data_IF_433836034440
#
_entry.id   IF_433836034440
#
_cell.length_a   1.000
_cell.length_b   1.000
_cell.length_c   1.000
_cell.angle_alpha   90.00
_cell.angle_beta   90.00
_cell.angle_gamma   90.00
#
_symmetry.space_group_name_H-M   'P 1'
#
loop_
_entity.id
_entity.type
_entity.pdbx_description
1 polymer ?
#
# COMPACT_ATOMS: atom_id res chain seq x y z
N UNK A 1 3.05 13.77 -35.62
CA UNK A 1 2.40 13.68 -33.90
C UNK A 1 3.29 12.86 -33.27
N UNK A 2 2.60 13.59 -31.78
CA UNK A 2 3.83 13.46 -30.41
C UNK A 2 3.41 12.01 -30.02
N UNK A 3 5.09 11.26 -29.86
CA UNK A 3 5.12 9.71 -28.94
C UNK A 3 5.53 9.53 -27.90
N UNK A 4 5.97 10.97 -27.80
CA UNK A 4 6.46 11.30 -26.38
C UNK A 4 6.69 12.29 -26.08
N UNK A 5 6.54 13.07 -24.80
CA UNK A 5 6.35 14.07 -23.97
C UNK A 5 6.92 14.27 -22.64
N UNK A 6 7.98 15.38 -22.62
CA UNK A 6 8.94 15.37 -21.59
C UNK A 6 9.11 16.53 -21.34
N UNK A 7 8.00 17.00 -19.98
CA UNK A 7 8.74 18.43 -18.77
C UNK A 7 9.62 18.74 -18.61
N UNK A 8 10.40 18.99 -19.54
CA UNK A 8 11.93 19.32 -18.57
C UNK A 8 12.22 20.50 -17.71
N UNK A 9 12.35 20.38 -16.82
CA UNK A 9 12.25 21.98 -15.58
C UNK A 9 11.10 22.28 -15.14
N UNK A 10 11.03 22.94 -14.46
CA UNK A 10 9.76 23.54 -13.48
C UNK A 10 8.82 24.43 -14.01
N UNK A 11 7.89 23.56 -14.58
CA UNK A 11 7.06 24.56 -14.97
C UNK A 11 5.70 24.38 -14.29
N UNK A 12 5.14 26.23 -14.02
CA UNK A 12 4.23 26.26 -12.76
C UNK A 12 3.10 26.33 -13.30
N UNK A 13 1.66 25.46 -13.02
CA UNK A 13 0.85 25.48 -13.62
C UNK A 13 0.20 26.60 -12.35
N UNK A 14 -0.63 27.76 -13.01
CA UNK A 14 -0.61 28.73 -12.06
C UNK A 14 -3.23 28.49 -11.96
N UNK A 15 -3.25 28.04 -12.70
CA UNK A 15 -4.40 28.02 -12.98
C UNK A 15 -5.35 26.38 -12.44
N UNK A 16 -6.21 26.59 -11.58
CA UNK A 16 -6.34 25.29 -10.86
C UNK A 16 -7.22 24.21 -11.58
N UNK A 17 -7.11 23.95 -12.51
CA UNK A 17 -7.47 22.95 -13.62
C UNK A 17 -6.52 22.35 -14.75
N UNK A 18 -6.87 20.81 -14.76
CA UNK A 18 -5.81 20.36 -15.91
C UNK A 18 -6.83 19.75 -16.57
N UNK A 19 -8.14 20.37 -16.61
CA UNK A 19 -9.17 18.91 -17.49
C UNK A 19 -8.75 18.87 -18.74
N UNK A 20 -8.38 17.57 -18.92
CA UNK A 20 -8.69 16.55 -20.33
C UNK A 20 -7.29 17.13 -20.75
N UNK A 21 -6.37 18.02 -19.89
CA UNK A 21 -5.18 18.50 -20.70
C UNK A 21 -3.90 17.35 -21.34
N UNK A 22 -4.21 16.90 -21.21
CA UNK A 22 -2.81 15.43 -21.52
C UNK A 22 -3.87 14.23 -22.00
N UNK A 23 -4.63 14.86 -22.62
CA UNK A 23 -6.11 13.75 -23.31
C UNK A 23 -6.18 13.39 -25.03
N UNK A 24 -6.73 12.14 -25.52
CA UNK A 24 -6.88 11.97 -26.44
C UNK A 24 -5.45 12.24 -27.70
N UNK A 25 -4.52 12.03 -27.41
CA UNK A 25 -3.22 12.25 -28.27
C UNK A 25 -3.23 10.60 -28.57
N UNK A 26 -3.22 10.13 -29.60
CA UNK A 26 -3.30 8.80 -30.25
C UNK A 26 -2.17 8.28 -31.04
N UNK A 27 -1.24 9.04 -30.84
CA UNK A 27 0.34 8.46 -30.73
C UNK A 27 1.16 8.84 -29.61
N UNK A 28 0.53 8.82 -28.98
CA UNK A 28 1.49 9.28 -27.92
C UNK A 28 1.83 7.93 -26.94
N UNK A 29 2.95 7.25 -26.10
CA UNK A 29 3.92 5.78 -25.84
C UNK A 29 4.04 6.53 -24.83
N UNK A 30 4.33 7.65 -24.65
CA UNK A 30 5.05 7.55 -22.75
C UNK A 30 4.82 9.08 -22.58
N UNK A 31 4.59 9.95 -21.45
CA UNK A 31 4.55 11.07 -20.82
C UNK A 31 5.58 10.87 -19.28
N UNK A 32 6.12 11.81 -19.48
CA UNK A 32 7.12 12.83 -18.46
C UNK A 32 6.60 13.78 -17.73
N UNK A 33 5.88 14.07 -16.68
CA UNK A 33 5.19 15.04 -15.76
C UNK A 33 6.12 15.30 -14.83
N UNK A 34 7.33 14.77 -14.66
CA UNK A 34 8.08 15.13 -13.73
C UNK A 34 8.13 16.57 -13.22
N UNK A 35 8.48 17.50 -14.65
CA UNK A 35 8.56 19.27 -14.20
C UNK A 35 7.36 19.93 -14.04
N UNK A 36 5.89 19.13 -13.85
CA UNK A 36 4.91 19.70 -13.66
C UNK A 36 4.62 19.98 -12.41
N UNK A 37 4.90 21.57 -12.48
CA UNK A 37 4.22 21.82 -10.80
C UNK A 37 3.04 22.30 -10.86
N UNK A 38 2.06 21.51 -9.90
CA UNK A 38 0.54 21.62 -10.59
C UNK A 38 0.34 21.55 -8.94
N UNK A 39 1.07 22.43 -7.81
CA UNK A 39 0.25 22.77 -6.32
C UNK A 39 -0.84 23.54 -6.66
N UNK A 40 -1.19 24.55 -7.28
CA UNK A 40 -2.43 25.24 -7.46
C UNK A 40 -3.71 24.77 -8.45
N UNK A 41 -3.27 23.24 -8.65
CA UNK A 41 -4.13 22.37 -9.44
C UNK A 41 -5.18 22.08 -8.10
N UNK A 42 -6.53 21.92 -8.68
CA UNK A 42 -7.45 21.19 -7.65
C UNK A 42 -8.50 20.36 -8.59
N UNK A 43 -8.41 20.15 -10.38
CA UNK A 43 -9.54 19.79 -11.15
C UNK A 43 -7.99 18.97 -11.93
N UNK A 44 -7.84 17.23 -12.03
CA UNK A 44 -7.19 16.49 -12.64
C UNK A 44 -7.87 16.04 -13.60
N UNK A 45 -9.33 16.18 -13.78
CA UNK A 45 -10.09 15.34 -14.25
C UNK A 45 -9.82 15.16 -16.17
N UNK A 46 -9.64 13.70 -16.13
CA UNK A 46 -9.13 13.35 -17.64
C UNK A 46 -7.73 13.60 -17.74
N UNK A 47 -6.96 13.96 -16.84
CA UNK A 47 -5.89 14.79 -17.45
C UNK A 47 -4.77 13.84 -19.06
N UNK A 48 -4.75 12.76 -18.48
CA UNK A 48 -3.91 11.60 -19.25
C UNK A 48 -5.31 10.42 -19.88
N UNK A 49 -6.57 10.89 -20.22
CA UNK A 49 -7.32 9.76 -20.38
C UNK A 49 -7.23 9.77 -22.27
N UNK A 50 -7.92 8.73 -22.71
CA UNK A 50 -7.80 8.24 -24.13
C UNK A 50 -6.71 8.29 -24.62
N UNK A 51 -5.89 7.90 -24.44
CA UNK A 51 -4.31 8.03 -25.22
C UNK A 51 -4.24 6.51 -25.84
N UNK A 52 -4.75 5.86 -26.55
CA UNK A 52 -5.06 4.35 -27.01
C UNK A 52 -3.67 4.26 -27.22
N UNK A 53 -2.56 4.54 -27.21
CA UNK A 53 -0.86 4.06 -27.09
C UNK A 53 -0.22 4.47 -25.86
N UNK A 54 -0.73 4.97 -25.04
CA UNK A 54 -0.20 5.58 -23.84
C UNK A 54 0.14 4.05 -23.01
N UNK A 55 1.51 3.97 -22.39
CA UNK A 55 1.69 2.56 -22.22
C UNK A 55 2.94 2.64 -20.49
N UNK A 56 3.88 4.43 -20.45
CA UNK A 56 4.52 5.00 -19.25
C UNK A 56 3.75 6.05 -18.95
N UNK A 57 3.61 6.26 -17.64
CA UNK A 57 3.40 7.58 -17.11
C UNK A 57 4.24 7.91 -16.05
N UNK A 58 5.23 8.82 -16.50
CA UNK A 58 6.14 8.79 -14.90
C UNK A 58 5.77 10.36 -14.33
N UNK A 59 4.75 10.52 -13.43
CA UNK A 59 4.36 10.84 -12.26
C UNK A 59 5.55 11.92 -11.51
N UNK A 60 6.98 11.42 -11.17
CA UNK A 60 7.51 11.80 -9.99
C UNK A 60 8.77 10.74 -9.49
N UNK A 61 8.77 10.13 -10.90
CA UNK A 61 10.32 9.13 -10.60
C UNK A 61 11.85 9.91 -10.41
N UNK A 62 12.55 9.85 -10.05
CA UNK A 62 13.81 10.54 -9.90
C UNK A 62 13.96 12.16 -9.26
N UNK A 63 12.82 12.52 -9.11
CA UNK A 63 13.28 13.64 -7.89
C UNK A 63 11.98 13.57 -6.85
N UNK A 64 13.34 13.73 -5.22
CA UNK A 64 12.84 13.78 -4.06
C UNK A 64 12.49 14.88 -4.07
N UNK A 65 10.61 15.07 -3.63
CA UNK A 65 9.87 15.79 -4.13
C UNK A 65 9.34 16.52 -5.34
N UNK A 66 9.09 15.39 -6.03
CA UNK A 66 8.90 16.06 -7.44
C UNK A 66 7.69 17.29 -7.61
N UNK A 67 7.87 17.94 -8.95
CA UNK A 67 6.91 18.70 -8.82
C UNK A 67 5.40 18.66 -8.65
N UNK A 68 4.83 17.24 -9.53
CA UNK A 68 3.54 17.24 -9.23
C UNK A 68 2.69 16.88 -8.02
N UNK A 69 2.22 17.30 -7.24
CA UNK A 69 1.33 18.21 -6.13
C UNK A 69 0.26 17.98 -6.06
N UNK A 70 -0.71 17.12 -5.35
CA UNK A 70 -2.10 16.90 -5.32
C UNK A 70 -3.00 16.97 -3.85
N UNK A 71 -2.02 17.56 -3.04
CA UNK A 71 -2.38 18.34 -1.83
C UNK A 71 -3.99 19.03 -2.01
N UNK A 72 -3.59 20.11 -3.08
CA UNK A 72 -4.42 20.98 -3.14
C UNK A 72 -6.06 20.18 -4.26
N UNK A 73 -5.99 18.87 -4.76
CA UNK A 73 -6.83 18.19 -5.63
C UNK A 73 -7.93 18.15 -4.94
N UNK A 74 -9.35 18.16 -5.61
CA UNK A 74 -10.51 17.94 -5.55
C UNK A 74 -10.95 16.61 -6.75
N UNK A 75 -10.25 16.37 -7.22
CA UNK A 75 -11.18 15.95 -8.41
C UNK A 75 -10.18 14.91 -9.26
N UNK A 76 -10.10 13.75 -9.34
CA UNK A 76 -9.54 12.90 -10.37
C UNK A 76 -10.41 11.63 -11.14
N UNK A 77 -11.35 12.58 -11.47
CA UNK A 77 -12.22 11.97 -11.94
C UNK A 77 -11.44 11.72 -13.94
N UNK A 78 -11.81 10.38 -14.12
CA UNK A 78 -11.24 9.65 -15.08
C UNK A 78 -9.35 9.98 -15.76
N UNK A 79 -9.23 10.62 -14.78
CA UNK A 79 -7.82 10.75 -14.65
C UNK A 79 -7.05 9.69 -15.79
N UNK A 80 -7.48 8.83 -15.77
CA UNK A 80 -6.28 7.55 -16.38
C UNK A 80 -6.97 7.01 -17.44
N UNK A 81 -7.86 7.12 -17.64
CA UNK A 81 -9.30 6.65 -18.54
C UNK A 81 -9.37 6.41 -19.93
N UNK A 82 -9.40 5.51 -20.28
CA UNK A 82 -9.87 4.68 -21.38
C UNK A 82 -8.01 4.87 -22.15
N UNK A 83 -7.14 4.29 -21.19
CA UNK A 83 -5.98 3.90 -21.96
C UNK A 83 -5.56 2.57 -21.76
N UNK A 84 -5.95 1.78 -23.19
CA UNK A 84 -6.22 0.28 -22.89
C UNK A 84 -4.54 -0.11 -23.29
N UNK A 85 -3.47 -0.15 -23.51
CA UNK A 85 -2.43 -0.12 -23.57
C UNK A 85 -1.67 0.56 -22.32
N UNK A 86 -1.90 0.54 -20.99
CA UNK A 86 -1.44 1.32 -19.75
C UNK A 86 -1.51 -0.18 -19.04
N UNK A 87 0.00 -0.40 -18.50
CA UNK A 87 -0.25 -1.70 -17.76
C UNK A 87 0.41 -1.60 -16.59
N UNK A 88 0.64 -0.27 -16.09
CA UNK A 88 0.72 0.16 -14.55
C UNK A 88 0.64 1.46 -14.51
N UNK A 89 0.15 2.46 -13.34
CA UNK A 89 0.34 3.57 -12.37
C UNK A 89 1.00 3.34 -11.63
N UNK A 90 2.09 4.04 -11.12
CA UNK A 90 2.70 3.85 -9.89
C UNK A 90 3.62 5.58 -9.43
N UNK A 91 4.28 5.30 -8.49
CA UNK A 91 4.28 6.69 -7.93
C UNK A 91 3.71 7.90 -7.12
N UNK A 92 2.27 7.33 -6.62
CA UNK A 92 1.55 7.46 -5.74
C UNK A 92 2.05 7.77 -3.93
N UNK A 93 3.07 7.28 -4.15
CA UNK A 93 3.79 7.89 -2.77
C UNK A 93 3.76 8.61 -2.27
N UNK A 94 3.47 10.60 -3.43
CA UNK A 94 3.03 11.93 -3.02
C UNK A 94 2.12 12.29 -3.15
N UNK A 95 1.13 11.18 -3.39
CA UNK A 95 -0.47 12.03 -3.88
C UNK A 95 -0.55 11.91 -2.59
N UNK A 96 -1.56 13.07 -2.29
CA UNK A 96 -1.85 13.54 -1.02
C UNK A 96 -3.31 13.82 -1.84
N UNK A 97 -3.97 12.73 -1.39
CA UNK A 97 -5.36 12.49 -1.55
C UNK A 97 -6.50 13.42 -0.52
N UNK A 98 -6.08 13.86 0.78
CA UNK A 98 -7.12 13.73 1.61
C UNK A 98 -8.26 15.04 1.63
N UNK A 99 -7.99 15.65 0.17
CA UNK A 99 -9.02 16.65 -0.53
C UNK A 99 -9.46 16.14 -1.00
N UNK A 100 -9.57 15.03 -1.88
CA UNK A 100 -10.22 14.40 -3.27
C UNK A 100 -11.81 14.22 -2.74
N UNK A 101 -12.18 15.13 -3.27
CA UNK A 101 -14.29 14.77 -3.54
C UNK A 101 -14.83 13.34 -4.04
N UNK A 102 -13.74 13.12 -5.41
CA UNK A 102 -14.51 12.42 -6.54
C UNK A 102 -13.03 12.15 -6.93
N UNK A 103 -13.42 10.96 -7.38
CA UNK A 103 -12.72 9.93 -8.48
C UNK A 103 -13.46 8.89 -9.53
N UNK A 104 -14.54 9.39 -9.68
CA UNK A 104 -15.42 8.61 -10.85
C UNK A 104 -13.96 7.91 -12.01
N UNK A 105 -14.52 7.03 -12.24
CA UNK A 105 -13.70 5.99 -13.47
C UNK A 105 -12.31 5.89 -13.75
N UNK A 106 -11.72 6.34 -13.03
CA UNK A 106 -10.46 7.03 -13.33
C UNK A 106 -9.78 6.25 -13.30
N UNK A 107 -9.59 4.80 -13.32
CA UNK A 107 -8.84 3.40 -14.32
C UNK A 107 -10.25 3.01 -15.73
N UNK A 108 -10.93 3.42 -15.93
CA UNK A 108 -12.18 3.25 -16.60
C UNK A 108 -11.40 2.47 -18.03
N UNK A 109 -11.90 1.41 -18.44
CA UNK A 109 -11.60 0.65 -19.64
C UNK A 109 -9.49 0.83 -19.30
N UNK A 110 -8.87 0.81 -18.51
CA UNK A 110 -7.70 0.42 -19.01
C UNK A 110 -7.30 -0.88 -18.99
N UNK A 111 -7.74 -1.25 -20.48
CA UNK A 111 -7.48 -2.94 -20.37
C UNK A 111 -6.30 -3.91 -20.15
N UNK A 112 -5.11 -3.23 -20.44
CA UNK A 112 -3.96 -3.41 -20.13
C UNK A 112 -3.72 -3.63 -18.67
N UNK A 113 -4.11 -3.08 -17.85
CA UNK A 113 -3.69 -2.82 -16.29
C UNK A 113 -3.74 -4.32 -15.69
N UNK A 114 -2.81 -4.64 -14.82
CA UNK A 114 -2.73 -5.48 -14.27
C UNK A 114 -2.27 -5.32 -12.87
N UNK A 115 -2.22 -4.03 -12.60
CA UNK A 115 -2.18 -3.52 -11.10
C UNK A 115 -2.41 -2.21 -10.71
N UNK A 116 -2.52 -1.94 -9.53
CA UNK A 116 -2.25 -0.10 -8.90
C UNK A 116 -2.12 0.06 -7.67
N UNK A 117 -0.85 0.67 -6.85
CA UNK A 117 -0.54 0.76 -5.74
C UNK A 117 -1.22 1.99 -5.54
N UNK A 118 -2.62 2.00 -4.72
CA UNK A 118 -3.49 2.92 -4.41
C UNK A 118 -3.32 2.83 -3.15
N UNK A 119 -2.97 1.88 -1.78
CA UNK A 119 -2.84 1.85 -0.35
C UNK A 119 -2.43 2.72 0.66
N UNK A 120 -2.06 4.07 -0.41
CA UNK A 120 -2.16 5.04 0.83
C UNK A 120 -2.82 6.22 0.60
N UNK A 121 -4.13 5.69 -0.65
CA UNK A 121 -5.02 6.73 -0.66
C UNK A 121 -5.98 6.89 0.17
N UNK A 122 -6.05 8.84 0.92
CA UNK A 122 -6.65 8.60 1.73
C UNK A 122 -8.10 9.17 0.86
N UNK A 123 -9.73 8.38 1.17
CA UNK A 123 -10.43 8.21 0.74
C UNK A 123 -11.91 8.88 1.33
N UNK A 124 -11.28 9.16 2.71
CA UNK A 124 -12.21 9.86 3.63
C UNK A 124 -13.37 10.80 3.18
N UNK A 125 -13.18 11.47 2.68
CA UNK A 125 -13.98 12.86 1.51
C UNK A 125 -14.56 12.12 0.52
N UNK A 126 -13.83 11.81 -0.32
CA UNK A 126 -14.29 10.87 -1.82
C UNK A 126 -15.60 10.87 -1.63
N UNK A 127 -16.98 11.06 -2.30
CA UNK A 127 -18.11 10.90 -2.42
C UNK A 127 -18.66 10.04 -3.59
N UNK A 128 -17.60 9.75 -4.48
CA UNK A 128 -18.09 9.41 -6.08
C UNK A 128 -16.49 8.58 -6.40
N UNK A 129 -17.18 7.89 -6.72
CA UNK A 129 -15.73 6.74 -6.74
C UNK A 129 -16.57 5.82 -7.83
N UNK A 130 -17.74 6.17 -9.13
CA UNK A 130 -18.76 5.00 -9.82
C UNK A 130 -17.30 4.72 -10.72
N UNK A 131 -17.64 3.05 -11.16
CA UNK A 131 -16.29 2.94 -11.97
C UNK A 131 -15.07 2.74 -12.01
N UNK A 132 -14.43 2.87 -10.86
CA UNK A 132 -13.12 3.71 -10.77
C UNK A 132 -12.42 2.59 -11.41
N UNK A 133 -12.72 1.56 -11.55
CA UNK A 133 -11.65 -0.22 -12.89
C UNK A 133 -12.32 -0.22 -13.28
N UNK A 134 -13.95 0.18 -13.87
CA UNK A 134 -15.04 -0.11 -14.57
C UNK A 134 -14.21 -0.93 -15.99
N UNK A 135 -14.47 -2.28 -16.54
CA UNK A 135 -13.71 -2.40 -17.39
C UNK A 135 -12.03 -2.56 -18.03
N UNK A 136 -11.59 -2.88 -16.69
CA UNK A 136 -9.97 -3.24 -16.30
C UNK A 136 -9.91 -4.86 -16.13
N UNK A 137 -10.28 -5.29 -17.76
CA UNK A 137 -10.12 -6.74 -17.89
C UNK A 137 -8.93 -7.40 -17.51
N UNK A 138 -7.90 -7.09 -17.23
CA UNK A 138 -6.60 -7.65 -17.00
C UNK A 138 -5.85 -7.16 -15.40
N UNK A 139 -6.52 -6.38 -14.95
CA UNK A 139 -6.58 -6.72 -13.49
C UNK A 139 -6.67 -7.82 -12.65
N UNK A 140 -5.64 -7.99 -12.09
CA UNK A 140 -5.24 -9.16 -11.22
C UNK A 140 -5.72 -9.21 -9.96
N UNK A 141 -5.14 -8.84 -9.13
CA UNK A 141 -4.94 -7.95 -7.94
C UNK A 141 -5.34 -6.29 -7.37
N UNK A 142 -5.89 -6.04 -6.26
CA UNK A 142 -5.82 -4.64 -6.06
C UNK A 142 -5.50 -5.04 -4.30
N UNK A 143 -4.98 -3.71 -3.82
CA UNK A 143 -5.47 -3.42 -2.79
C UNK A 143 -5.70 -1.99 -2.16
N UNK A 144 -6.91 -2.06 -1.67
CA UNK A 144 -8.07 -0.99 -1.17
C UNK A 144 -7.90 -1.11 0.50
N UNK A 145 -6.72 -1.19 1.05
CA UNK A 145 -6.43 -1.23 2.76
C UNK A 145 -7.07 -0.23 3.44
N UNK A 146 -6.38 0.91 2.55
CA UNK A 146 -6.62 2.27 2.79
C UNK A 146 -8.08 3.24 3.01
N UNK A 147 -9.14 2.36 1.88
CA UNK A 147 -9.96 3.07 1.33
C UNK A 147 -11.00 3.21 2.21
N UNK A 148 -12.21 4.15 2.78
CA UNK A 148 -13.03 4.20 3.52
C UNK A 148 -14.42 4.74 2.78
N UNK A 149 -15.22 3.95 2.91
CA UNK A 149 -16.35 4.24 2.12
C UNK A 149 -17.42 5.11 3.08
N UNK A 150 -17.95 6.45 3.03
CA UNK A 150 -19.22 7.34 4.22
C UNK A 150 -20.34 6.79 3.53
N UNK A 151 -21.31 7.35 4.59
CA UNK A 151 -22.52 7.10 4.11
C UNK A 151 -23.03 7.69 2.52
N UNK A 152 -22.61 8.54 2.27
CA UNK A 152 -22.90 9.69 1.27
C UNK A 152 -21.88 8.85 -0.30
N UNK A 153 -21.74 7.53 -0.19
CA UNK A 153 -20.67 7.18 -0.95
C UNK A 153 -21.41 6.57 -2.20
N UNK A 154 -21.46 7.16 -3.42
CA UNK A 154 -22.31 6.99 -4.62
C UNK A 154 -21.10 5.99 -5.56
N UNK A 155 -22.12 5.16 -6.36
CA UNK A 155 -21.51 4.22 -7.30
C UNK A 155 -20.40 2.92 -6.64
N UNK A 156 -20.03 2.71 -5.31
CA UNK A 156 -20.23 1.93 -4.91
C UNK A 156 -20.16 0.03 -5.42
N UNK A 157 -21.10 0.15 -6.07
CA UNK A 157 -21.35 -1.76 -7.14
C UNK A 157 -20.90 -1.02 -7.88
N UNK A 158 -20.72 -0.15 -8.97
CA UNK A 158 -19.71 -0.03 -10.22
C UNK A 158 -18.21 -0.15 -10.06
N UNK A 159 -17.72 -0.16 -8.81
CA UNK A 159 -15.99 -0.11 -8.69
C UNK A 159 -15.16 -1.03 -9.85
N UNK A 160 -15.50 -2.06 -9.55
CA UNK A 160 -15.21 -3.22 -10.80
C UNK A 160 -16.28 -3.92 -12.01
N UNK A 161 -16.67 -3.25 -12.15
CA UNK A 161 -18.17 -3.58 -13.36
C UNK A 161 -16.74 -4.21 -14.24
N UNK A 162 -17.17 -5.11 -14.83
CA UNK A 162 -16.59 -5.96 -16.26
C UNK A 162 -15.10 -6.13 -16.17
N UNK A 163 -14.30 -5.99 -15.02
CA UNK A 163 -13.11 -6.83 -13.81
C UNK A 163 -13.09 -8.06 -14.16
N UNK A 164 -12.96 -8.94 -15.22
CA UNK A 164 -12.75 -10.18 -15.45
C UNK A 164 -12.11 -11.05 -15.00
N UNK A 165 -10.61 -10.44 -14.65
CA UNK A 165 -9.75 -11.70 -14.47
C UNK A 165 -9.42 -10.92 -12.96
N UNK A 166 -10.45 -10.02 -12.31
CA UNK A 166 -10.07 -9.42 -10.78
C UNK A 166 -10.11 -11.08 -9.78
N UNK A 167 -9.32 -11.44 -9.18
CA UNK A 167 -8.55 -12.80 -8.30
C UNK A 167 -8.73 -12.22 -7.08
N UNK A 168 -8.05 -11.60 -6.20
CA UNK A 168 -7.37 -11.18 -5.44
C UNK A 168 -7.52 -9.44 -4.56
N UNK A 169 -8.15 -9.08 -3.65
CA UNK A 169 -8.54 -8.25 -3.02
C UNK A 169 -8.15 -8.26 -1.59
N UNK A 170 -7.08 -6.83 -1.28
CA UNK A 170 -6.77 -6.65 -0.04
C UNK A 170 -7.72 -5.59 0.75
N UNK A 171 -8.15 -5.90 1.55
CA UNK A 171 -8.94 -5.03 2.64
C UNK A 171 -8.73 -5.26 3.92
N UNK A 172 -8.31 -3.72 4.27
CA UNK A 172 -8.00 -3.26 5.85
C UNK A 172 -8.59 -3.20 6.57
N UNK A 173 -8.75 -2.79 7.96
CA UNK A 173 -9.52 -2.05 9.17
C UNK A 173 -10.53 -1.00 8.50
N UNK A 174 -10.00 -0.40 8.05
CA UNK A 174 -10.41 0.91 7.39
C UNK A 174 -11.28 0.85 6.42
N UNK A 175 -11.20 -0.71 5.24
CA UNK A 175 -12.05 -0.54 3.99
C UNK A 175 -13.63 -1.90 4.40
N UNK A 176 -13.88 -2.10 5.97
CA UNK A 176 -14.63 -2.63 6.56
C UNK A 176 -16.09 -2.34 5.57
N UNK A 177 -16.51 -1.07 6.00
CA UNK A 177 -17.57 -0.53 5.27
C UNK A 177 -17.92 -0.65 3.70
N UNK A 178 -16.95 -1.10 3.02
CA UNK A 178 -16.46 -1.05 1.54
C UNK A 178 -16.78 -2.53 1.10
N UNK A 179 -16.89 -2.81 2.18
CA UNK A 179 -17.07 -4.38 1.62
C UNK A 179 -18.36 -5.11 2.05
N UNK A 180 -19.31 -4.24 2.73
CA UNK A 180 -20.95 -4.03 2.99
C UNK A 180 -21.06 -3.35 2.08
N UNK A 181 -21.09 -2.41 1.40
CA UNK A 181 -21.45 -1.78 0.16
C UNK A 181 -21.02 -2.54 -1.46
N UNK A 182 -20.78 -3.18 -1.15
CA UNK A 182 -20.42 -4.19 -2.66
C UNK A 182 -20.94 -5.57 -2.43
N UNK A 183 -21.25 -6.06 -1.61
CA UNK A 183 -21.99 -7.17 -0.87
C UNK A 183 -23.57 -7.08 -0.83
N UNK A 184 -23.84 -5.64 -1.24
CA UNK A 184 -25.69 -5.63 -1.18
C UNK A 184 -26.03 -5.11 -2.87
N UNK A 185 -26.43 -6.15 -4.04
CA UNK A 185 -26.71 -6.55 -4.61
C UNK A 185 -28.39 -7.30 -4.74
N UNK A 186 -29.18 -6.45 -4.81
CA UNK A 186 -30.49 -6.66 -4.89
C UNK A 186 -31.04 -7.82 -5.61
N UNK A 187 -31.31 -9.26 -4.98
CA UNK A 187 -32.13 -10.01 -6.00
C UNK A 187 -33.05 -10.08 -6.80
N UNK A 188 -33.82 -8.63 -7.14
CA UNK A 188 -34.66 -8.16 -7.62
C UNK A 188 -34.78 -7.52 -8.98
N UNK A 189 -33.14 -6.99 -9.50
CA UNK A 189 -33.09 -6.45 -10.72
C UNK A 189 -32.50 -7.13 -11.96
N UNK A 190 -32.74 -6.63 -12.95
CA UNK A 190 -32.43 -7.71 -14.21
C UNK A 190 -30.63 -7.34 -14.60
N UNK A 191 -29.94 -7.14 -13.53
CA UNK A 191 -28.58 -6.85 -13.93
C UNK A 191 -27.79 -7.82 -12.46
N UNK A 192 -28.36 -9.23 -12.86
CA UNK A 192 -27.53 -9.66 -11.58
C UNK A 192 -25.99 -10.21 -11.99
N UNK A 193 -24.89 -9.00 -11.45
CA UNK A 193 -23.38 -9.37 -11.30
C UNK A 193 -23.58 -11.03 -9.95
N UNK A 194 -23.33 -11.98 -10.55
CA UNK A 194 -22.78 -12.81 -10.11
C UNK A 194 -21.14 -12.46 -10.52
N UNK A 195 -20.20 -11.53 -9.30
CA UNK A 195 -19.06 -11.70 -9.38
C UNK A 195 -19.09 -12.84 -9.31
N UNK A 196 -18.08 -14.07 -9.88
CA UNK A 196 -17.53 -15.15 -9.59
C UNK A 196 -16.54 -14.83 -8.92
N UNK A 197 -16.93 -14.99 -7.55
CA UNK A 197 -16.23 -14.75 -6.40
C UNK A 197 -16.23 -16.59 -6.40
N UNK A 198 -15.02 -17.40 -6.28
CA UNK A 198 -14.69 -18.61 -5.74
C UNK A 198 -14.91 -18.91 -4.41
N UNK A 199 -15.67 -17.85 -3.84
CA UNK A 199 -15.38 -17.94 -2.12
C UNK A 199 -17.06 -17.89 -1.95
N UNK A 200 -18.57 -18.77 -1.34
CA UNK A 200 -18.93 -18.25 -1.54
C UNK A 200 -19.41 -17.86 0.31
N UNK A 201 -19.73 -16.74 0.66
CA UNK A 201 -19.55 -16.38 1.83
C UNK A 201 -21.36 -16.79 2.34
N UNK A 202 -21.38 -17.70 4.04
CA UNK A 202 -22.05 -17.62 4.31
C UNK A 202 -22.31 -17.08 5.80
N UNK A 203 -23.63 -16.58 6.36
CA UNK A 203 -23.66 -15.83 7.64
C UNK A 203 -24.76 -16.66 8.43
N UNK A 204 -24.02 -16.72 9.72
CA UNK A 204 -25.28 -17.34 10.59
C UNK A 204 -25.24 -16.61 11.99
N UNK A 205 -26.20 -15.58 12.41
CA UNK A 205 -26.40 -14.82 13.24
C UNK A 205 -26.97 -16.42 14.58
N UNK A 206 -26.47 -15.78 15.24
CA UNK A 206 -27.12 -15.90 16.73
C UNK A 206 -26.64 -14.96 17.83
N UNK A 207 -27.42 -13.87 17.98
CA UNK A 207 -27.65 -12.78 18.93
C UNK A 207 -29.23 -12.51 19.43
N UNK A 208 -29.18 -11.99 20.91
CA UNK A 208 -30.69 -11.59 20.91
C UNK A 208 -30.67 -10.08 21.02
N UNK A 209 -31.11 -9.12 20.58
CA UNK A 209 -31.67 -7.42 20.81
C UNK A 209 -30.86 -6.83 19.60
N UNK A 210 -30.94 -5.83 19.65
CA UNK A 210 -31.06 -5.04 18.18
C UNK A 210 -30.25 -3.71 17.55
N UNK A 211 -28.62 -4.03 18.76
CA UNK A 211 -28.04 -2.70 18.48
C UNK A 211 -26.57 -2.86 19.03
N UNK A 212 -26.03 -3.91 19.20
CA UNK A 212 -24.77 -4.47 19.59
C UNK A 212 -24.06 -5.64 18.76
N UNK A 213 -22.95 -5.54 18.41
CA UNK A 213 -22.07 -6.61 17.70
C UNK A 213 -20.71 -6.70 18.62
N UNK A 214 -20.65 -8.07 19.39
CA UNK A 214 -19.18 -7.93 20.46
C UNK A 214 -18.09 -8.32 19.73
N UNK A 215 -18.48 -9.93 19.10
CA UNK A 215 -16.95 -9.84 17.97
C UNK A 215 -18.07 -11.09 16.87
N UNK A 216 -16.63 -11.18 15.49
CA UNK A 216 -17.20 -11.64 14.12
C UNK A 216 -15.71 -12.69 14.14
N UNK A 217 -16.41 -13.72 14.45
CA UNK A 217 -15.50 -15.11 13.90
C UNK A 217 -15.56 -15.52 12.70
N UNK A 218 -14.43 -15.21 11.66
CA UNK A 218 -14.13 -15.54 9.80
C UNK A 218 -13.95 -16.93 9.60
N UNK A 219 -14.62 -18.27 8.92
CA UNK A 219 -14.28 -19.44 8.42
C UNK A 219 -13.97 -19.42 6.54
N UNK A 220 -13.10 -19.77 6.35
CA UNK A 220 -12.65 -20.48 5.29
C UNK A 220 -12.55 -21.73 4.59
N UNK A 221 -12.85 -22.07 3.33
CA UNK A 221 -13.07 -23.09 3.17
C UNK A 221 -13.34 -23.41 1.47
N UNK A 222 -12.15 -23.61 0.48
CA UNK A 222 -12.88 -24.23 -0.48
C UNK A 222 -13.42 -25.28 -1.14
N UNK A 223 -14.52 -25.43 -2.51
CA UNK A 223 -14.68 -26.57 -2.47
C UNK A 223 -14.19 -27.85 -3.93
N UNK A 224 -14.38 -28.49 -3.91
CA UNK A 224 -13.88 -29.70 -4.94
C UNK A 224 -14.34 -29.62 -6.30
N UNK A 225 -13.51 -30.12 -7.29
CA UNK A 225 -13.78 -30.13 -8.76
C UNK A 225 -15.61 -30.63 -8.92
N UNK A 226 -15.99 -31.32 -8.07
CA UNK A 226 -17.03 -31.66 -8.13
C UNK A 226 -18.07 -31.03 -7.08
N UNK A 227 -18.13 -29.81 -6.69
CA UNK A 227 -19.11 -29.05 -5.58
C UNK A 227 -19.44 -29.35 -4.23
N UNK A 228 -18.46 -30.40 -3.84
CA UNK A 228 -18.93 -30.77 -2.47
C UNK A 228 -18.05 -30.17 -1.53
N UNK A 229 -18.83 -29.89 -0.65
CA UNK A 229 -17.97 -29.36 0.85
C UNK A 229 -17.52 -30.19 1.76
N UNK A 230 -15.83 -29.62 1.83
CA UNK A 230 -14.88 -31.10 2.58
C UNK A 230 -15.23 -30.07 4.03
N UNK A 231 -15.49 -31.40 5.26
CA UNK A 231 -15.20 -31.21 6.54
C UNK A 231 -13.62 -30.88 6.64
N UNK A 232 -13.49 -30.02 7.69
CA UNK A 232 -11.90 -29.72 8.22
C UNK A 232 -10.97 -30.95 8.78
N UNK A 233 -11.77 -32.28 8.71
CA UNK A 233 -10.91 -33.44 9.48
C UNK A 233 -9.89 -34.04 7.89
N UNK A 234 -10.32 -33.74 6.87
CA UNK A 234 -9.88 -34.23 5.58
C UNK A 234 -8.77 -33.40 4.53
N UNK A 235 -9.33 -31.98 5.13
CA UNK A 235 -8.25 -30.99 4.27
C UNK A 235 -7.24 -31.02 5.18
N UNK A 236 -5.90 -30.99 4.11
CA UNK A 236 -4.46 -30.33 4.52
C UNK A 236 -4.94 -29.16 4.45
N UNK A 237 -4.82 -28.21 5.19
CA UNK A 237 -4.45 -26.80 5.08
C UNK A 237 -4.09 -26.43 3.80
N UNK A 238 -5.07 -26.37 2.93
CA UNK A 238 -4.34 -25.10 1.76
C UNK A 238 -4.19 -23.80 2.07
N UNK A 239 -3.63 -23.38 2.80
CA UNK A 239 -3.48 -21.81 2.90
C UNK A 239 -2.83 -21.46 1.82
N UNK A 240 -3.41 -20.90 1.13
CA UNK A 240 -3.04 -20.09 -0.38
C UNK A 240 -1.93 -19.55 -0.37
N UNK A 241 -0.40 -20.23 -0.27
CA UNK A 241 0.95 -19.68 -0.20
C UNK A 241 0.64 -18.09 -0.09
N UNK A 242 0.92 -17.45 1.04
CA UNK A 242 0.93 -15.99 0.88
C UNK A 242 2.35 -15.63 0.37
N UNK A 243 3.41 -16.54 0.48
CA UNK A 243 4.90 -16.75 0.79
C UNK A 243 5.53 -15.98 -0.28
N UNK A 244 5.28 -14.38 -0.53
CA UNK A 244 6.85 -13.88 -0.87
C UNK A 244 7.11 -13.67 0.68
N UNK A 245 8.46 -14.53 1.54
CA UNK A 245 9.02 -13.95 2.41
C UNK A 245 10.03 -13.16 1.56
N UNK A 246 10.10 -12.06 2.38
CA UNK A 246 10.94 -10.52 1.57
C UNK A 246 12.18 -10.85 2.22
N UNK A 247 13.04 -10.55 1.93
CA UNK A 247 14.44 -10.39 2.98
C UNK A 247 14.75 -9.09 3.52
N UNK A 248 14.90 -9.01 4.99
CA UNK A 248 15.47 -7.77 5.73
C UNK A 248 16.33 -7.39 5.48
N UNK A 249 16.93 -6.62 4.75
CA UNK A 249 18.29 -6.70 4.02
C UNK A 249 18.83 -5.57 5.40
N UNK A 250 19.98 -6.03 6.08
CA UNK A 250 20.64 -5.09 7.41
C UNK A 250 21.60 -4.37 7.09
N UNK A 251 21.51 -3.18 7.07
CA UNK A 251 23.14 -2.32 6.75
C UNK A 251 23.56 -1.62 8.15
N UNK A 252 24.98 -1.61 8.04
CA UNK A 252 25.59 -1.35 8.82
C UNK A 252 26.48 0.46 8.44
N UNK A 253 26.11 1.53 9.25
CA UNK A 253 26.71 2.44 9.04
C UNK A 253 28.44 2.85 9.64
N UNK A 254 29.41 2.53 9.17
CA UNK A 254 30.38 2.51 10.00
C UNK A 254 31.38 4.02 10.76
N UNK A 255 30.24 4.84 10.13
CA UNK A 255 30.50 6.43 10.44
C UNK A 255 29.80 6.43 11.75
N UNK A 256 28.68 6.30 11.93
CA UNK A 256 27.73 6.69 12.78
C UNK A 256 27.55 5.44 13.77
N UNK A 257 27.64 4.04 13.30
CA UNK A 257 27.48 2.66 14.17
C UNK A 257 25.98 2.65 13.84
N UNK A 258 24.59 3.30 13.02
CA UNK A 258 23.36 2.75 13.16
C UNK A 258 23.37 1.65 11.92
N UNK A 259 22.49 0.82 12.52
CA UNK A 259 21.53 0.30 11.67
C UNK A 259 20.25 0.51 11.07
N UNK A 260 20.34 -0.10 10.04
CA UNK A 260 18.98 0.44 8.99
C UNK A 260 18.58 -1.02 8.42
N UNK A 261 17.06 -1.01 8.00
CA UNK A 261 16.82 -2.24 8.01
C UNK A 261 15.94 -1.77 6.29
N UNK A 262 15.87 -2.55 6.00
CA UNK A 262 14.38 -2.33 4.33
C UNK A 262 14.52 -3.73 3.77
N UNK A 263 13.29 -3.62 2.93
CA UNK A 263 12.92 -5.08 1.82
C UNK A 263 13.24 -4.43 0.95
N UNK A 264 13.50 -3.30 0.61
CA UNK A 264 13.59 -2.67 -0.55
C UNK A 264 15.31 -2.08 -1.48
N UNK A 265 15.14 -3.46 -2.11
CA UNK A 265 16.82 -3.87 -3.07
C UNK A 265 17.34 -2.44 -3.58
N UNK A 266 17.20 -1.43 -3.90
CA UNK A 266 16.94 -0.41 -4.61
C UNK A 266 17.84 0.43 -3.71
N UNK A 267 17.18 0.67 -2.08
CA UNK A 267 17.08 1.68 -0.98
C UNK A 267 18.73 1.04 -0.18
N UNK A 268 19.11 -0.35 -0.50
CA UNK A 268 19.72 -1.14 0.05
C UNK A 268 20.73 -0.25 -0.69
N UNK A 269 20.59 -1.11 -2.24
CA UNK A 269 22.28 -0.53 -2.78
C UNK A 269 22.73 0.88 -3.24
N UNK A 270 21.67 1.84 -2.93
CA UNK A 270 22.08 2.92 -2.85
C UNK A 270 22.78 3.51 -1.63
N UNK A 271 22.34 3.18 -0.22
CA UNK A 271 23.33 3.12 1.57
C UNK A 271 24.52 1.92 0.58
N UNK A 272 24.17 1.12 0.46
CA UNK A 272 25.81 0.55 0.15
C UNK A 272 26.93 1.44 -0.79
N UNK A 273 26.23 2.38 -2.13
CA UNK A 273 27.46 3.15 -2.60
C UNK A 273 27.44 4.01 -1.63
N UNK A 274 26.37 4.81 -1.00
CA UNK A 274 26.93 5.95 0.02
C UNK A 274 28.32 5.27 1.54
N UNK A 275 29.12 3.61 1.49
CA UNK A 275 29.96 3.75 2.11
C UNK A 275 29.24 2.75 3.19
N UNK A 276 28.06 2.12 3.30
CA UNK A 276 27.45 1.14 4.28
C UNK A 276 27.85 -0.02 3.93
N UNK A 277 27.80 -0.79 4.86
CA UNK A 277 28.59 -1.72 4.63
C UNK A 277 27.13 -3.16 4.73
N UNK A 278 26.59 -3.75 4.12
CA UNK A 278 25.17 -4.96 3.63
C UNK A 278 25.73 -6.11 4.37
N UNK A 279 25.27 -6.58 5.62
CA UNK A 279 24.99 -7.14 6.70
C UNK A 279 24.36 -8.80 6.64
N UNK A 280 23.97 -8.78 5.52
CA UNK A 280 22.83 -9.87 4.83
C UNK A 280 21.80 -9.55 5.43
N UNK A 281 21.25 -10.69 4.29
CA UNK A 281 19.43 -10.69 5.29
C UNK A 281 19.80 -11.11 6.63
N UNK A 282 19.23 -9.56 7.53
CA UNK A 282 18.89 -10.19 9.13
C UNK A 282 17.93 -11.26 9.52
N UNK A 283 16.95 -11.27 8.98
CA UNK A 283 15.72 -12.30 8.74
C UNK A 283 14.37 -12.02 7.70
N UNK A 284 13.71 -13.13 7.53
CA UNK A 284 12.38 -13.12 6.72
C UNK A 284 11.15 -12.36 7.23
N UNK A 285 10.51 -11.31 6.19
CA UNK A 285 9.52 -11.19 6.95
C UNK A 285 8.19 -11.11 5.64
N UNK A 286 7.04 -11.17 6.00
CA UNK A 286 5.75 -11.66 5.32
C UNK A 286 5.92 -10.47 4.52
N UNK A 287 5.45 -10.48 3.30
CA UNK A 287 5.09 -9.42 1.95
C UNK A 287 3.82 -8.43 2.69
N UNK A 288 2.80 -9.12 3.60
CA UNK A 288 1.61 -8.46 4.60
C UNK A 288 1.49 -8.87 4.95
N UNK A 289 0.78 -8.34 5.99
CA UNK A 289 0.12 -9.07 7.34
C UNK A 289 -0.28 -7.95 8.48
N UNK A 290 -1.16 -8.11 9.19
CA UNK A 290 -2.17 -7.24 10.36
C UNK A 290 -1.36 -6.36 11.20
N UNK A 291 0.29 -6.73 11.14
CA UNK A 291 1.25 -6.09 12.26
C UNK A 291 2.17 -5.35 10.92
N UNK A 292 1.84 -4.39 11.00
CA UNK A 292 2.94 -3.35 10.15
C UNK A 292 3.92 -2.83 11.64
N UNK A 293 5.76 -2.40 11.07
CA UNK A 293 6.41 -1.56 11.56
C UNK A 293 6.64 -0.62 10.70
N UNK A 294 6.25 0.47 11.67
CA UNK A 294 6.16 1.89 11.34
C UNK A 294 7.94 2.00 11.25
N UNK A 295 8.19 2.90 10.28
CA UNK A 295 9.84 3.50 9.99
C UNK A 295 9.44 4.79 10.28
N UNK A 296 10.15 5.51 10.92
CA UNK A 296 10.45 6.98 11.41
C UNK A 296 11.99 7.56 11.09
N UNK A 297 12.13 8.69 10.58
CA UNK A 297 13.13 9.52 10.59
C UNK A 297 13.52 10.44 11.21
N UNK A 298 14.67 10.78 12.09
CA UNK A 298 14.98 11.76 13.11
C UNK A 298 15.73 12.62 12.11
N UNK A 299 15.25 14.22 11.54
CA UNK A 299 16.00 15.26 10.80
C UNK A 299 16.73 15.88 11.28
N UNK A 300 16.86 15.75 12.69
CA UNK A 300 18.16 15.88 13.64
C UNK A 300 19.70 15.57 13.46
N UNK A 301 19.58 14.01 13.26
CA UNK A 301 20.77 13.03 13.38
C UNK A 301 20.97 12.01 12.56
N UNK A 302 19.60 11.94 11.70
CA UNK A 302 20.03 11.27 10.55
C UNK A 302 19.42 9.24 11.59
N UNK A 303 18.88 9.38 12.60
CA UNK A 303 18.70 8.13 13.07
C UNK A 303 17.02 7.41 12.05
N UNK A 304 16.91 6.04 12.27
CA UNK A 304 15.98 5.40 11.99
C UNK A 304 15.47 4.95 13.26
N UNK A 305 14.11 4.57 13.77
CA UNK A 305 12.99 4.16 14.73
C UNK A 305 12.20 3.28 14.25
N UNK A 306 12.12 1.90 14.35
CA UNK A 306 11.16 0.69 14.17
C UNK A 306 10.01 0.37 15.04
N UNK A 307 9.23 0.76 14.71
CA UNK A 307 8.23 0.55 15.67
C UNK A 307 6.69 -0.63 15.33
N UNK A 308 6.28 -1.49 15.77
CA UNK A 308 4.92 -2.13 15.98
C UNK A 308 3.80 -1.09 16.83
N UNK A 309 4.21 -0.37 17.65
CA UNK A 309 3.48 0.45 18.08
C UNK A 309 2.93 1.81 18.23
N UNK A 310 1.52 2.31 17.32
CA UNK A 310 1.22 3.22 17.09
C UNK A 310 1.51 4.40 17.78
N UNK A 311 1.48 4.49 19.55
CA UNK A 311 1.33 5.23 20.37
C UNK A 311 2.61 5.84 20.44
N UNK A 312 3.75 4.95 20.11
CA UNK A 312 5.48 5.41 20.52
C UNK A 312 5.46 5.78 18.88
N UNK A 313 5.01 5.39 17.55
CA UNK A 313 5.17 6.47 16.60
C UNK A 313 4.67 7.88 16.45
N UNK A 314 3.33 7.85 17.38
CA UNK A 314 2.67 9.14 16.88
C UNK A 314 3.29 10.03 18.53
N UNK A 315 4.31 9.41 19.45
CA UNK A 315 4.71 10.26 20.65
C UNK A 315 6.33 10.90 19.69
N UNK A 316 6.85 10.19 18.63
CA UNK A 316 8.08 10.37 18.03
C UNK A 316 7.43 11.37 16.97
N UNK A 317 6.54 11.22 16.24
CA UNK A 317 6.32 12.59 15.35
C UNK A 317 6.01 13.51 16.31
N UNK A 318 5.37 14.08 17.42
CA UNK A 318 5.05 15.08 18.23
C UNK A 318 6.28 15.58 18.84
N UNK A 319 7.34 15.13 18.81
CA UNK A 319 8.72 15.39 18.90
C UNK A 319 10.02 15.83 17.98
N UNK A 320 9.23 15.52 16.71
CA UNK A 320 9.55 16.60 15.31
C UNK A 320 10.25 15.11 14.41
N UNK A 321 9.82 13.55 14.63
CA UNK A 321 10.59 12.72 14.27
C UNK A 321 9.06 12.93 12.71
N UNK A 322 9.98 12.03 11.88
CA UNK A 322 8.66 12.33 10.45
C UNK A 322 8.75 10.78 10.21
N UNK A 323 7.52 10.51 10.10
CA UNK A 323 6.51 9.22 9.75
C UNK A 323 6.79 8.96 8.42
N UNK A 324 7.57 7.74 8.09
CA UNK A 324 7.88 7.20 6.72
C UNK A 324 6.69 6.54 6.28
N UNK A 325 6.02 6.09 6.86
CA UNK A 325 5.05 4.88 6.40
C UNK A 325 5.15 3.49 7.22
N UNK A 326 4.72 3.04 6.36
CA UNK A 326 4.96 1.04 6.77
C UNK A 326 6.49 0.60 6.50
N UNK A 327 7.37 0.68 7.15
CA UNK A 327 8.83 -0.09 6.78
C UNK A 327 8.97 -1.30 5.98
N UNK A 328 7.93 -2.60 6.95
CA UNK A 328 7.70 -3.98 6.69
C UNK A 328 6.62 -4.55 7.06
N UNK A 329 6.40 -5.61 7.01
CA UNK A 329 5.33 -6.43 8.13
C UNK A 329 5.66 -7.83 8.81
N UNK A 330 5.13 -7.94 10.16
CA UNK A 330 5.75 -8.40 11.15
C UNK A 330 4.71 -9.84 11.32
N UNK A 331 5.12 -10.78 12.08
CA UNK A 331 3.89 -11.69 12.73
C UNK A 331 3.84 -11.38 14.35
N UNK A 332 2.31 -11.22 15.04
CA UNK A 332 1.97 -10.59 16.13
C UNK A 332 2.37 -12.27 17.06
N UNK A 333 2.65 -12.97 17.20
CA UNK A 333 2.63 -14.27 17.89
C UNK A 333 4.27 -15.37 17.48
N UNK A 334 4.66 -15.13 18.76
CA UNK A 334 5.46 -17.12 18.72
C UNK A 334 4.50 -18.04 18.32
N UNK A 335 4.93 -18.38 16.36
CA UNK A 335 4.98 -19.88 16.23
C UNK A 335 6.26 -20.11 16.06
N UNK A 336 5.51 -22.04 15.60
CA UNK A 336 6.92 -22.40 15.10
C UNK A 336 7.35 -22.03 13.69
N UNK A 337 8.60 -21.81 14.00
CA UNK A 337 9.31 -21.24 12.74
C UNK A 337 9.87 -19.61 12.92
N UNK A 338 8.99 -19.26 14.04
CA UNK A 338 9.24 -17.87 14.66
C UNK A 338 10.66 -17.20 15.18
N UNK A 339 11.55 -16.26 15.35
CA UNK A 339 12.31 -16.13 16.14
C UNK A 339 11.97 -14.53 16.63
N UNK A 340 11.97 -14.50 17.77
CA UNK A 340 11.89 -13.24 18.76
C UNK A 340 13.03 -12.31 18.50
N UNK A 341 12.70 -11.15 18.34
CA UNK A 341 13.37 -9.66 17.33
C UNK A 341 13.64 -9.07 18.68
N UNK A 342 14.76 -9.16 19.39
CA UNK A 342 15.35 -8.08 20.87
C UNK A 342 15.32 -6.97 20.54
N UNK A 343 15.07 -5.79 20.71
CA UNK A 343 15.24 -4.25 20.79
C UNK A 343 16.39 -4.12 22.12
N UNK A 344 17.30 -3.44 21.10
CA UNK A 344 18.40 -2.78 22.56
C UNK A 344 18.13 -1.35 22.28
N UNK A 345 18.18 -0.72 22.88
CA UNK A 345 18.26 1.20 22.89
C UNK A 345 20.02 1.39 23.61
N UNK A 346 20.57 2.21 22.88
CA UNK A 346 22.17 2.45 23.44
C UNK A 346 21.69 4.07 23.93
N UNK A 347 21.58 4.51 25.17
CA UNK A 347 21.70 6.07 25.64
C UNK A 347 22.80 6.70 25.12
N UNK A 348 23.96 5.95 25.03
CA UNK A 348 25.36 6.49 24.85
C UNK A 348 25.77 7.23 23.18
N UNK A 349 25.06 6.65 22.56
CA UNK A 349 25.07 7.40 20.94
C UNK A 349 24.80 8.58 21.15
N UNK A 350 25.84 9.68 19.98
CA UNK A 350 25.67 10.78 20.07
C UNK A 350 24.20 11.12 19.38
N UNK A 351 23.43 12.17 20.28
CA UNK A 351 22.15 12.63 19.89
C UNK A 351 21.06 12.06 20.48
N UNK A 352 20.19 11.20 19.93
CA UNK A 352 18.80 10.81 20.42
C UNK A 352 19.36 9.29 20.93
N UNK A 353 20.24 9.34 20.81
CA UNK A 353 20.69 7.58 21.44
C UNK A 353 20.14 6.53 19.96
N UNK A 354 20.63 5.29 19.86
CA UNK A 354 20.57 4.30 18.59
C UNK A 354 19.76 3.31 18.88
N UNK A 355 18.69 2.39 18.22
CA UNK A 355 18.01 1.36 18.23
C UNK A 355 18.95 0.45 17.97
N UNK A 356 19.21 -1.13 18.44
CA UNK A 356 19.43 -2.30 17.67
C UNK A 356 17.97 -3.47 17.42
N UNK A 357 18.13 -4.01 16.13
CA UNK A 357 17.18 -4.96 16.27
C UNK A 357 17.61 -5.81 15.63
N UNK A 358 17.74 -7.40 16.68
CA UNK A 358 18.54 -8.29 16.09
C UNK A 358 17.89 -10.06 16.63
N UNK A 359 17.90 -10.73 15.68
CA UNK A 359 17.35 -12.54 16.20
C UNK A 359 18.49 -13.22 17.10
N UNK A 360 19.80 -12.62 16.96
CA UNK A 360 21.01 -13.32 17.50
C UNK A 360 20.87 -12.54 18.93
N UNK A 361 21.04 -13.99 19.78
CA UNK A 361 20.19 -14.03 21.46
C UNK A 361 21.87 -13.35 22.00
N UNK A 362 23.16 -13.96 21.46
CA UNK A 362 24.16 -13.64 21.82
C UNK A 362 24.63 -11.92 21.58
N UNK A 363 24.46 -11.49 20.39
CA UNK A 363 24.44 -10.40 20.15
C UNK A 363 23.36 -9.43 21.06
N UNK A 364 22.44 -9.63 21.21
CA UNK A 364 21.63 -9.05 22.17
C UNK A 364 21.99 -8.49 23.22
N UNK A 365 22.76 -10.78 24.29
CA UNK A 365 23.47 -9.81 25.12
C UNK A 365 24.64 -9.63 25.33
N UNK A 366 25.29 -9.36 24.28
CA UNK A 366 26.99 -8.96 24.44
C UNK A 366 26.21 -7.19 24.59
N UNK A 367 25.58 -6.85 23.86
CA UNK A 367 25.45 -5.39 23.51
C UNK A 367 24.91 -5.32 24.85
N UNK A 368 23.73 -5.92 25.42
CA UNK A 368 23.64 -5.55 26.90
C UNK A 368 24.95 -5.29 28.23
N UNK A 369 25.44 -6.37 28.03
CA UNK A 369 26.71 -6.38 29.08
C UNK A 369 27.42 -4.89 28.77
N UNK A 370 27.92 -4.64 27.82
CA UNK A 370 28.70 -3.21 27.10
C UNK A 370 27.48 -2.02 27.56
N UNK A 371 26.47 -1.94 28.17
CA UNK A 371 25.66 -0.65 28.55
C UNK A 371 24.50 -0.40 27.60
N UNK A 372 23.97 -1.22 27.08
CA UNK A 372 22.96 -1.08 26.14
C UNK A 372 21.90 -1.43 27.08
N UNK A 373 20.20 -0.29 26.81
CA UNK A 373 18.90 -0.91 27.93
C UNK A 373 18.54 -1.85 26.64
N UNK A 374 18.10 -3.15 27.25
CA UNK A 374 17.49 -4.86 26.85
C UNK A 374 15.51 -3.38 27.04
N UNK A 375 15.43 -3.76 25.58
CA UNK A 375 13.53 -3.01 25.53
C UNK A 375 12.33 -3.83 25.41
N UNK A 376 13.18 -5.31 25.48
CA UNK A 376 12.30 -7.00 25.16
C UNK A 376 12.55 -6.70 23.60
N UNK A 377 11.55 -7.96 23.33
CA UNK A 377 11.18 -8.45 22.18
C UNK A 377 10.35 -7.88 21.57
N UNK A 378 10.29 -7.01 20.63
CA UNK A 378 9.90 -5.70 19.45
C UNK A 378 8.61 -6.47 18.51
N UNK A 379 8.99 -7.82 17.87
CA UNK A 379 8.42 -8.37 17.36
C UNK A 379 8.81 -9.75 16.99
N UNK A 380 8.54 -10.94 15.82
CA UNK A 380 8.81 -12.02 15.73
C UNK A 380 8.81 -11.80 13.69
N UNK A 381 10.26 -12.88 13.62
CA UNK A 381 10.38 -12.83 12.25
C UNK A 381 10.90 -14.38 11.91
N UNK A 382 10.41 -14.32 10.85
CA UNK A 382 10.71 -15.54 9.95
C UNK A 382 12.45 -16.26 9.72
N UNK A 383 12.26 -17.55 9.74
CA UNK A 383 14.07 -18.02 9.68
C UNK A 383 14.67 -17.45 8.29
N UNK A 384 15.91 -17.41 8.33
CA UNK A 384 16.41 -17.58 7.14
C UNK A 384 16.48 -18.56 6.13
N UNK A 385 16.40 -19.82 6.48
CA UNK A 385 16.89 -20.99 6.11
C UNK A 385 15.00 -21.63 5.27
#
# INVERSE_FOLDING_TARGET
>A
MVKELVFNGRLIITKGSLISMLSSMPQLVSIDVTGLDTAAVQDFTGMFSSNKKLEKIDLGSGIKHGYFRTYNATKFDNMFAYNPKLTQVGWFNYFDTSNVTSMDSMFRNCTSLTTVGLHQFDTRKVKRMDGLFQGCTQLRAINLSSFTVGEYSQGIEGIFRNCKNLQTFNFGPKSRDLIHQLGYVDETGPYTYQAYIPWSYKWSYKGKGPYRAEYIEMYLAPKDEYGEIKRWKDATIISGNPNGLLSLHRLYNPNSGEHFYTCEQDEKDHLVSLGWKDEDAAWKVPKTSDQPVYRLYNPNNGDHHFTTSEDEKESLVKVGWKDEGIGFYVHPMNEKDHHPVYRQYNPNAYGAGSHNYTINKEEHDYLVSIGWKDEGIAWYGCSTD
#
